data_IF_525364482840
#
_entry.id   IF_525364482840
#
_cell.length_a   1.000
_cell.length_b   1.000
_cell.length_c   1.000
_cell.angle_alpha   90.00
_cell.angle_beta   90.00
_cell.angle_gamma   90.00
#
_symmetry.space_group_name_H-M   'P 1'
#
loop_
_entity.id
_entity.type
_entity.pdbx_description
1 polymer ?
#
# COMPACT_ATOMS: atom_id res chain seq x y z
N UNK A 1 0.90 20.39 9.32
CA UNK A 1 -0.28 20.47 8.77
C UNK A 1 -1.16 19.89 10.05
N UNK A 2 -2.28 20.72 10.59
CA UNK A 2 -3.17 20.20 11.68
C UNK A 2 -4.53 19.49 10.93
N UNK A 3 -4.70 18.39 11.23
CA UNK A 3 -5.62 17.47 10.20
C UNK A 3 -7.23 18.21 10.23
N UNK A 4 -7.67 19.18 11.18
CA UNK A 4 -8.73 19.58 11.08
C UNK A 4 -8.80 20.91 10.25
N UNK A 5 -7.72 22.02 10.27
CA UNK A 5 -7.10 22.15 9.32
C UNK A 5 -7.62 22.06 7.97
N UNK A 6 -6.76 20.73 7.39
CA UNK A 6 -6.84 19.87 6.34
C UNK A 6 -8.18 20.26 5.72
N UNK A 7 -8.56 19.01 6.66
CA UNK A 7 -10.02 19.08 6.33
C UNK A 7 -10.70 19.48 5.82
N UNK A 8 -11.40 20.96 6.64
CA UNK A 8 -12.13 22.08 6.63
C UNK A 8 -11.39 22.88 5.36
N UNK A 9 -10.28 22.64 4.76
CA UNK A 9 -9.74 23.67 3.76
C UNK A 9 -10.28 22.56 2.15
N UNK A 10 -10.27 21.12 2.74
CA UNK A 10 -10.64 20.30 1.68
C UNK A 10 -12.40 21.01 1.61
N UNK A 11 -12.99 20.50 2.52
CA UNK A 11 -14.11 20.39 2.90
C UNK A 11 -15.25 21.67 1.70
N UNK A 12 -14.30 23.68 2.22
CA UNK A 12 -14.40 24.56 1.44
C UNK A 12 -14.70 24.05 0.34
N UNK A 13 -13.87 23.69 -0.23
CA UNK A 13 -14.12 23.42 -1.98
C UNK A 13 -14.94 22.29 -2.39
N UNK A 14 -15.87 21.35 -1.58
CA UNK A 14 -16.20 19.97 -1.75
C UNK A 14 -15.60 18.62 -2.18
N UNK A 15 -14.64 18.85 -1.70
CA UNK A 15 -13.22 17.53 -1.64
C UNK A 15 -13.04 16.97 -0.20
N UNK A 16 -13.11 15.43 -0.77
CA UNK A 16 -13.08 14.67 0.33
C UNK A 16 -11.99 14.41 0.74
N UNK A 17 -10.69 14.18 -0.20
CA UNK A 17 -9.13 14.04 -0.31
C UNK A 17 -8.55 15.21 -1.22
N UNK A 18 -7.04 14.82 -1.03
CA UNK A 18 -6.42 15.66 -1.89
C UNK A 18 -6.24 14.91 -3.75
N UNK A 19 -6.18 15.79 -4.23
CA UNK A 19 -5.79 15.75 -5.74
C UNK A 19 -4.34 14.78 -5.29
N UNK A 20 -3.60 15.31 -4.44
CA UNK A 20 -2.24 14.24 -4.77
C UNK A 20 -2.63 12.96 -4.05
N UNK A 21 -3.37 12.46 -3.48
CA UNK A 21 -3.99 11.21 -3.26
C UNK A 21 -4.35 10.19 -4.35
N UNK A 22 -5.20 11.32 -5.29
CA UNK A 22 -6.01 10.45 -6.54
C UNK A 22 -4.75 10.31 -7.26
N UNK A 23 -3.75 11.15 -7.47
CA UNK A 23 -2.05 10.77 -8.50
C UNK A 23 -1.43 9.73 -8.27
N UNK A 24 -1.44 9.72 -6.62
CA UNK A 24 -0.63 7.94 -5.90
C UNK A 24 -1.29 7.18 -6.70
N UNK A 25 -2.75 7.03 -6.21
CA UNK A 25 -3.98 5.19 -6.66
C UNK A 25 -3.83 5.43 -8.27
N UNK A 26 -3.47 6.63 -9.17
CA UNK A 26 -3.80 6.20 -10.71
C UNK A 26 -2.39 5.69 -10.55
N UNK A 27 -1.27 6.44 -10.44
CA UNK A 27 0.14 6.04 -10.61
C UNK A 27 0.38 4.30 -10.39
N UNK A 28 -0.31 4.44 -9.10
CA UNK A 28 -0.10 2.57 -8.46
C UNK A 28 -0.72 1.62 -9.54
N UNK A 29 -2.06 2.00 -10.28
CA UNK A 29 -2.74 0.88 -11.08
C UNK A 29 -1.66 1.35 -12.21
N UNK A 30 -1.49 2.27 -13.11
CA UNK A 30 -0.57 2.39 -14.21
C UNK A 30 1.08 1.77 -13.92
N UNK A 31 1.25 1.50 -13.10
CA UNK A 31 2.12 0.21 -12.81
C UNK A 31 1.89 -0.60 -12.58
N UNK A 32 0.45 -0.64 -12.41
CA UNK A 32 -0.32 -2.17 -12.52
C UNK A 32 0.30 -3.34 -10.92
N UNK A 33 0.73 -2.06 -9.57
CA UNK A 33 1.00 -2.89 -8.13
C UNK A 33 0.36 -2.26 -7.96
N UNK A 34 0.00 -3.51 -6.72
CA UNK A 34 -1.06 -3.60 -5.51
C UNK A 34 -0.69 -3.49 -4.06
N UNK A 35 -1.44 -3.59 -3.16
CA UNK A 35 -0.66 -3.82 -1.48
C UNK A 35 -1.03 -4.64 -0.98
N UNK A 36 -0.52 -5.58 -0.48
CA UNK A 36 -0.54 -6.32 0.68
C UNK A 36 -0.45 -6.23 1.98
N UNK A 37 -0.96 -6.46 3.13
CA UNK A 37 -0.41 -6.16 4.67
C UNK A 37 -0.43 -7.76 5.13
N UNK A 38 1.04 -7.34 6.17
CA UNK A 38 1.37 -7.59 7.40
C UNK A 38 0.61 -7.20 8.51
N UNK A 39 0.13 -7.66 9.54
CA UNK A 39 -0.10 -7.04 10.72
C UNK A 39 0.17 -7.83 12.08
N UNK A 40 0.60 -7.57 12.96
CA UNK A 40 1.00 -8.07 14.28
C UNK A 40 0.68 -6.89 15.29
N UNK A 41 1.51 -7.26 16.75
CA UNK A 41 1.14 -6.74 18.10
C UNK A 41 2.19 -5.13 17.70
N UNK A 42 3.27 -4.75 16.70
CA UNK A 42 4.62 -4.65 16.67
C UNK A 42 4.84 -3.31 15.84
N UNK A 43 4.20 -3.99 15.23
CA UNK A 43 3.87 -3.40 13.54
C UNK A 43 2.32 -3.99 12.66
N UNK A 44 1.97 -2.90 11.88
CA UNK A 44 1.21 -2.98 10.65
C UNK A 44 1.96 -2.24 9.34
N UNK A 45 2.19 -2.98 8.42
CA UNK A 45 2.64 -2.55 7.24
C UNK A 45 2.15 -2.99 5.50
N UNK A 46 2.23 -1.83 5.11
CA UNK A 46 2.04 -2.17 3.87
C UNK A 46 3.12 -2.31 2.88
N UNK A 47 3.08 -3.43 2.04
CA UNK A 47 3.86 -4.08 1.01
C UNK A 47 3.61 -3.97 -0.56
N UNK A 48 4.25 -3.62 -1.07
CA UNK A 48 4.03 -3.18 -2.85
C UNK A 48 4.34 -4.31 -3.68
N UNK A 49 3.43 -5.16 -4.43
CA UNK A 49 3.89 -5.91 -5.24
C UNK A 49 3.21 -5.73 -6.40
N UNK A 50 3.63 -6.18 -7.57
CA UNK A 50 2.99 -6.86 -8.98
C UNK A 50 1.75 -7.67 -9.04
N UNK A 51 0.40 -6.95 -9.48
CA UNK A 51 -0.41 -7.70 -9.83
C UNK A 51 0.07 -9.35 -10.50
N UNK A 52 -0.12 -10.18 -10.02
CA UNK A 52 -0.36 -11.34 -10.51
C UNK A 52 1.20 -12.30 -9.72
N UNK A 53 1.68 -11.40 -8.75
CA UNK A 53 2.91 -12.10 -8.13
C UNK A 53 2.25 -13.02 -7.30
N UNK A 54 3.29 -14.14 -7.60
CA UNK A 54 2.96 -15.47 -6.22
C UNK A 54 3.62 -15.22 -5.07
N UNK A 55 2.91 -15.78 -3.77
CA UNK A 55 3.28 -15.94 -2.50
C UNK A 55 4.45 -16.06 -2.64
N UNK A 56 5.12 -16.68 -3.04
CA UNK A 56 7.05 -16.95 -2.94
C UNK A 56 7.90 -15.50 -2.78
N UNK A 57 7.04 -14.92 -4.21
CA UNK A 57 7.37 -13.75 -4.76
C UNK A 57 7.30 -12.32 -3.38
N UNK A 58 5.94 -12.38 -3.56
CA UNK A 58 4.96 -11.78 -2.46
C UNK A 58 6.34 -11.83 -1.15
N UNK A 59 6.42 -12.81 -0.79
CA UNK A 59 7.28 -13.03 0.27
C UNK A 59 8.79 -12.57 0.10
N UNK A 60 9.16 -12.88 -1.03
CA UNK A 60 10.75 -12.50 -1.42
C UNK A 60 10.40 -10.49 -0.67
N UNK A 61 9.62 -9.77 -0.92
CA UNK A 61 9.66 -8.62 -0.60
C UNK A 61 9.96 -8.12 0.56
N UNK A 62 9.53 -9.02 1.52
CA UNK A 62 9.85 -9.03 3.03
C UNK A 62 11.72 -9.60 3.24
N UNK A 63 11.42 -10.26 2.99
CA UNK A 63 13.17 -11.02 2.92
C UNK A 63 13.81 -12.62 1.83
N UNK A 64 14.51 -12.20 1.21
CA UNK A 64 14.95 -12.71 -0.36
C UNK A 64 14.93 -13.89 0.45
N UNK A 65 15.19 -14.73 1.35
CA UNK A 65 15.60 -16.08 2.04
C UNK A 65 14.12 -16.36 1.49
N UNK A 66 12.71 -15.30 1.87
CA UNK A 66 11.14 -16.52 1.88
C UNK A 66 11.02 -16.78 0.64
N UNK A 67 11.69 -16.05 -0.19
CA UNK A 67 11.27 -16.73 -1.91
C UNK A 67 11.51 -18.37 -2.15
N UNK A 68 13.05 -18.21 -1.83
CA UNK A 68 13.61 -19.94 -1.85
C UNK A 68 13.05 -20.81 -0.91
N UNK A 69 12.99 -20.52 0.68
CA UNK A 69 12.39 -21.13 1.55
C UNK A 69 11.08 -20.77 1.99
N UNK A 70 10.28 -20.81 0.60
CA UNK A 70 8.63 -20.42 0.95
C UNK A 70 8.27 -22.21 0.93
N UNK A 71 6.84 -22.26 1.93
CA UNK A 71 6.49 -23.22 1.67
C UNK A 71 4.61 -23.16 2.08
N UNK A 72 4.13 -21.75 2.50
CA UNK A 72 2.78 -21.35 2.22
C UNK A 72 2.83 -20.09 3.03
N UNK A 73 1.70 -19.78 2.66
CA UNK A 73 1.01 -18.21 3.12
C UNK A 73 -0.13 -18.80 3.89
N UNK A 74 -0.67 -17.83 4.70
CA UNK A 74 -2.18 -17.78 5.42
C UNK A 74 -2.93 -16.56 4.76
#
# INVERSE_FOLDING_TARGET
EDPEEKAMFLGEYGLTESGLNKLIRASYELLNLITYFTAGVQEVRAWTIHRGDKAPAAAGVIHSDFEKGFIRAE
#
